data_IF_116017978262
#
_entry.id   IF_116017978262
#
_cell.length_a   1.000
_cell.length_b   1.000
_cell.length_c   1.000
_cell.angle_alpha   90.00
_cell.angle_beta   90.00
_cell.angle_gamma   90.00
#
_symmetry.space_group_name_H-M   'P 1'
#
loop_
_entity.id
_entity.type
_entity.pdbx_description
1 polymer ?
#
# COMPACT_ATOMS: atom_id res chain seq x y z
N UNK A 1 2.46 -27.18 -0.32
CA UNK A 1 3.84 -27.76 -1.36
C UNK A 1 3.55 -28.94 -1.92
N UNK A 2 3.78 -29.34 -3.15
CA UNK A 2 3.52 -30.60 -3.76
C UNK A 2 4.77 -30.85 -4.16
N UNK A 3 5.62 -31.87 -3.34
CA UNK A 3 7.03 -32.49 -4.10
C UNK A 3 7.21 -33.49 -4.66
N UNK A 4 7.50 -32.90 -6.03
CA UNK A 4 7.45 -34.17 -6.84
C UNK A 4 9.07 -34.03 -7.00
N UNK A 5 10.30 -34.76 -6.78
CA UNK A 5 11.35 -35.18 -6.52
C UNK A 5 12.47 -34.78 -7.35
N UNK A 6 11.93 -33.29 -7.96
CA UNK A 6 12.70 -32.58 -8.97
C UNK A 6 12.58 -31.16 -9.00
N UNK A 7 11.35 -30.92 -8.81
CA UNK A 7 10.86 -29.83 -9.17
C UNK A 7 9.94 -28.71 -7.98
N UNK A 8 10.57 -27.27 -7.69
CA UNK A 8 9.85 -26.75 -6.51
C UNK A 8 9.28 -25.54 -7.62
N UNK A 9 7.97 -25.57 -7.42
CA UNK A 9 7.07 -24.82 -7.54
C UNK A 9 6.40 -23.41 -6.90
N UNK A 10 6.71 -22.54 -7.38
CA UNK A 10 7.05 -21.61 -5.99
C UNK A 10 5.19 -20.99 -6.84
N UNK A 11 4.49 -20.47 -5.69
CA UNK A 11 2.83 -19.81 -6.06
C UNK A 11 3.22 -18.03 -6.06
N UNK A 12 2.29 -17.54 -6.94
CA UNK A 12 3.02 -15.82 -6.79
C UNK A 12 1.46 -15.35 -6.85
N UNK A 13 1.52 -14.39 -6.42
CA UNK A 13 0.20 -13.92 -6.11
C UNK A 13 -0.63 -13.34 -7.51
N UNK A 14 -0.02 -12.97 -7.92
CA UNK A 14 -0.31 -12.05 -9.43
C UNK A 14 0.99 -12.24 -10.45
N UNK A 15 0.55 -12.11 -12.01
CA UNK A 15 1.14 -11.89 -13.31
C UNK A 15 2.37 -10.97 -13.14
N UNK A 16 2.40 -9.73 -12.42
CA UNK A 16 3.46 -8.98 -12.06
C UNK A 16 4.11 -9.62 -11.17
N UNK A 17 3.88 -10.10 -10.31
CA UNK A 17 4.47 -10.68 -9.49
C UNK A 17 5.77 -11.69 -10.20
N UNK A 18 5.49 -12.31 -10.82
CA UNK A 18 6.23 -13.48 -11.91
C UNK A 18 6.93 -13.13 -12.21
N UNK A 19 6.56 -11.60 -13.49
CA UNK A 19 7.13 -10.92 -14.49
C UNK A 19 8.64 -10.56 -13.15
N UNK A 20 8.21 -9.69 -11.85
CA UNK A 20 9.20 -9.05 -11.57
C UNK A 20 10.45 -9.89 -10.88
N UNK A 21 9.77 -10.99 -10.18
CA UNK A 21 10.61 -12.55 -9.60
C UNK A 21 11.51 -12.60 -10.88
N UNK A 22 11.09 -12.88 -12.12
CA UNK A 22 11.69 -13.46 -13.17
C UNK A 22 12.87 -12.55 -13.65
N UNK A 23 12.64 -10.96 -13.67
CA UNK A 23 13.35 -9.97 -14.30
C UNK A 23 14.77 -9.57 -13.12
N UNK A 24 14.58 -9.96 -11.66
CA UNK A 24 15.04 -9.06 -10.88
C UNK A 24 15.93 -10.34 -9.76
N UNK A 25 14.74 -10.98 -9.30
CA UNK A 25 15.43 -12.06 -8.34
C UNK A 25 15.54 -13.37 -8.56
N UNK A 26 15.20 -13.57 -9.60
CA UNK A 26 15.64 -15.19 -10.27
C UNK A 26 16.69 -15.95 -10.00
N UNK A 27 18.20 -15.07 -9.90
CA UNK A 27 19.43 -15.64 -9.84
C UNK A 27 19.51 -16.01 -9.02
N UNK A 28 18.79 -14.61 -7.21
CA UNK A 28 19.26 -15.34 -6.25
C UNK A 28 18.35 -15.93 -5.44
N UNK A 29 17.37 -16.00 -5.79
CA UNK A 29 15.87 -17.57 -5.73
C UNK A 29 17.22 -19.00 -6.00
N UNK A 30 17.44 -18.62 -7.10
CA UNK A 30 18.11 -19.93 -7.51
C UNK A 30 19.30 -20.45 -7.02
N UNK A 31 20.06 -19.50 -6.46
CA UNK A 31 21.28 -19.64 -5.68
C UNK A 31 20.81 -20.29 -3.88
N UNK A 32 19.69 -19.27 -3.63
CA UNK A 32 19.51 -19.85 -2.36
C UNK A 32 18.73 -21.30 -2.00
N UNK A 33 17.52 -21.51 -3.19
CA UNK A 33 16.92 -22.89 -2.88
C UNK A 33 17.90 -24.13 -3.64
N UNK A 34 19.06 -23.55 -4.19
CA UNK A 34 20.20 -24.58 -4.95
C UNK A 34 21.08 -25.24 -3.40
N UNK A 35 21.29 -23.99 -2.15
CA UNK A 35 21.94 -23.73 -1.53
C UNK A 35 21.60 -24.70 -0.40
N UNK A 36 20.03 -24.35 0.12
CA UNK A 36 19.05 -24.67 1.21
C UNK A 36 18.93 -26.61 0.64
N UNK A 37 18.66 -26.79 -0.43
CA UNK A 37 18.15 -28.10 -0.80
C UNK A 37 19.28 -28.95 -1.50
N UNK A 38 20.98 -28.24 -1.10
CA UNK A 38 22.47 -28.61 -1.73
C UNK A 38 22.35 -29.40 -3.00
N UNK A 39 21.15 -29.18 -3.72
CA UNK A 39 21.47 -29.75 -5.31
C UNK A 39 20.75 -28.65 -6.16
N UNK A 40 21.22 -28.87 -7.37
CA UNK A 40 20.61 -27.96 -8.53
C UNK A 40 19.36 -28.27 -8.90
N UNK A 41 18.17 -27.40 -8.43
CA UNK A 41 16.49 -27.82 -8.24
C UNK A 41 16.52 -26.90 -9.70
N UNK A 42 15.07 -27.22 -10.19
CA UNK A 42 14.27 -26.49 -11.43
C UNK A 42 13.47 -25.72 -10.35
N UNK A 43 13.43 -24.24 -10.59
CA UNK A 43 12.25 -23.37 -10.30
C UNK A 43 11.29 -22.86 -11.21
N UNK A 44 9.88 -23.73 -11.01
CA UNK A 44 8.63 -22.95 -11.88
C UNK A 44 8.11 -21.83 -11.05
N UNK A 45 7.80 -20.92 -11.55
CA UNK A 45 6.35 -20.33 -10.71
C UNK A 45 5.17 -20.42 -11.43
N UNK A 46 4.30 -20.38 -10.44
CA UNK A 46 2.68 -20.78 -11.11
C UNK A 46 2.17 -19.47 -10.69
N UNK A 47 1.54 -19.16 -11.29
CA UNK A 47 0.16 -18.20 -10.29
C UNK A 47 -0.94 -18.67 -9.95
N UNK A 48 -1.18 -18.70 -8.71
CA UNK A 48 -1.87 -18.98 -8.00
C UNK A 48 -3.08 -18.20 -8.05
N UNK A 49 -4.23 -18.11 -9.10
CA UNK A 49 -5.06 -17.35 -9.21
C UNK A 49 -6.58 -17.32 -7.94
N UNK A 50 -6.72 -16.14 -7.52
CA UNK A 50 -8.05 -16.23 -6.89
C UNK A 50 -7.96 -14.05 -6.99
N UNK A 51 -8.20 -13.37 -8.11
CA UNK A 51 -9.68 -13.61 -8.73
C UNK A 51 -9.65 -12.69 -10.05
N UNK A 52 -10.05 -13.89 -10.85
CA UNK A 52 -9.87 -12.99 -12.20
C UNK A 52 -11.38 -12.65 -12.67
N UNK A 53 -11.78 -11.54 -13.26
CA UNK A 53 -12.62 -10.63 -13.95
C UNK A 53 -14.06 -11.13 -14.22
N UNK A 54 -15.26 -10.72 -13.62
CA UNK A 54 -16.51 -11.44 -14.30
C UNK A 54 -17.67 -9.70 -13.68
N UNK A 55 -17.76 -9.21 -14.70
CA UNK A 55 -18.67 -8.10 -14.66
C UNK A 55 -20.47 -8.51 -14.60
N UNK A 56 -21.44 -8.61 -14.09
CA UNK A 56 -22.37 -7.57 -14.68
C UNK A 56 -22.92 -6.49 -14.12
N UNK A 57 -23.41 -5.64 -15.12
CA UNK A 57 -24.31 -4.27 -14.59
C UNK A 57 -25.38 -4.84 -14.12
N UNK A 58 -25.93 -3.86 -13.06
CA UNK A 58 -27.07 -2.80 -13.04
C UNK A 58 -27.12 -2.16 -11.96
N UNK A 59 -27.66 -1.13 -11.92
CA UNK A 59 -29.06 -0.34 -11.27
C UNK A 59 -28.70 -0.60 -9.84
N UNK A 60 -28.71 0.79 -8.68
CA UNK A 60 -29.25 1.64 -8.65
C UNK A 60 -28.71 2.92 -7.78
N UNK A 61 -29.17 3.78 -7.52
CA UNK A 61 -28.52 5.11 -7.08
C UNK A 61 -28.72 5.35 -5.81
N UNK A 62 -27.78 5.92 -4.80
CA UNK A 62 -27.79 7.31 -3.98
C UNK A 62 -26.67 8.08 -4.24
N UNK A 63 -27.54 9.49 -3.98
CA UNK A 63 -26.68 10.70 -4.05
C UNK A 63 -25.95 10.65 -2.47
N UNK A 64 -24.05 11.05 -3.11
CA UNK A 64 -24.43 12.42 -1.76
C UNK A 64 -22.98 13.02 -2.22
N UNK A 65 -22.09 13.67 -1.55
CA UNK A 65 -21.81 15.40 -1.99
C UNK A 65 -20.43 15.30 -2.23
N UNK A 66 -19.83 14.82 -2.87
CA UNK A 66 -18.40 14.40 -3.02
C UNK A 66 -17.27 15.68 -4.45
N UNK A 67 -17.82 16.70 -4.49
CA UNK A 67 -17.75 17.42 -5.69
C UNK A 67 -17.28 19.01 -5.03
N UNK A 68 -18.05 19.27 -4.31
CA UNK A 68 -17.47 20.24 -3.57
C UNK A 68 -16.30 20.54 -2.20
N UNK A 69 -15.89 19.15 -2.23
CA UNK A 69 -14.50 19.14 -0.87
C UNK A 69 -13.44 19.76 -1.28
N UNK A 70 -13.28 19.31 -2.83
CA UNK A 70 -11.72 19.62 -3.42
C UNK A 70 -11.18 20.86 -3.22
N UNK A 71 -12.06 22.01 -2.76
CA UNK A 71 -11.60 23.07 -2.99
C UNK A 71 -11.21 23.90 -1.60
N UNK A 72 -11.37 23.03 -0.19
CA UNK A 72 -11.51 23.46 0.62
C UNK A 72 -9.48 23.63 1.12
N UNK A 73 -8.89 22.94 0.58
CA UNK A 73 -7.63 22.88 1.20
C UNK A 73 -6.78 23.88 0.85
N UNK A 74 -6.52 24.98 0.30
CA UNK A 74 -6.10 25.69 -0.65
C UNK A 74 -6.03 26.86 0.97
N UNK A 75 -6.03 26.90 2.11
CA UNK A 75 -6.21 28.50 2.98
C UNK A 75 -5.89 27.86 4.56
N UNK A 76 -4.51 26.99 4.32
CA UNK A 76 -4.07 27.30 6.46
C UNK A 76 -2.77 26.82 5.97
N UNK A 77 -1.61 27.61 5.31
CA UNK A 77 -0.25 27.81 6.09
C UNK A 77 0.40 28.18 6.94
N UNK A 78 0.25 27.55 8.37
CA UNK A 78 1.19 27.44 9.36
C UNK A 78 1.33 26.53 10.03
N UNK A 79 2.76 26.22 10.26
CA UNK A 79 3.51 25.58 11.38
C UNK A 79 2.81 24.12 11.82
N UNK A 80 3.32 22.75 11.35
CA UNK A 80 2.96 21.57 12.06
C UNK A 80 1.80 21.11 11.68
N UNK A 81 2.37 19.98 10.52
CA UNK A 81 1.08 19.43 9.66
C UNK A 81 -0.18 18.99 10.18
N UNK A 82 -1.04 19.33 9.84
CA UNK A 82 -2.28 19.31 10.53
C UNK A 82 -2.92 18.30 10.00
N UNK A 83 -2.77 16.89 10.25
CA UNK A 83 -4.06 16.41 9.59
C UNK A 83 -5.38 16.36 9.84
N UNK A 84 -6.13 16.44 8.51
CA UNK A 84 -7.78 16.71 8.19
C UNK A 84 -8.49 16.05 9.11
N UNK A 85 -9.15 16.40 9.82
CA UNK A 85 -10.40 15.91 10.57
C UNK A 85 -11.07 14.84 10.62
N UNK A 86 -11.12 15.03 9.28
CA UNK A 86 -12.11 13.92 8.43
C UNK A 86 -11.47 13.17 7.40
N UNK A 87 -10.16 12.63 7.82
CA UNK A 87 -9.41 12.00 7.30
C UNK A 87 -9.06 10.77 8.43
N UNK A 88 -9.98 9.58 9.06
CA UNK A 88 -9.72 9.11 10.39
C UNK A 88 -9.95 7.73 9.53
N UNK A 89 -9.68 6.58 10.11
CA UNK A 89 -9.76 5.05 9.99
C UNK A 89 -11.72 5.07 10.10
N UNK A 90 -12.36 5.65 10.94
CA UNK A 90 -13.30 5.29 10.96
C UNK A 90 -14.34 6.00 10.51
N UNK A 91 -14.24 7.23 9.53
CA UNK A 91 -14.65 7.51 8.29
C UNK A 91 -14.42 7.15 7.05
N UNK A 92 -13.20 5.79 6.82
CA UNK A 92 -13.13 5.63 5.61
C UNK A 92 -14.27 4.11 5.25
N UNK A 93 -14.91 4.52 4.39
CA UNK A 93 -15.54 2.97 4.18
C UNK A 93 -15.18 2.13 2.97
N UNK A 94 -14.80 0.66 3.79
CA UNK A 94 -14.39 -0.44 3.50
C UNK A 94 -15.41 -1.33 2.49
N UNK A 95 -14.58 -1.45 1.54
CA UNK A 95 -15.25 -2.68 0.54
C UNK A 95 -13.84 -3.48 -0.14
N UNK A 96 -14.94 -4.76 -0.82
CA UNK A 96 -13.63 -5.40 -1.32
C UNK A 96 -12.44 -5.28 -1.94
N UNK A 97 -12.64 -3.89 -2.90
CA UNK A 97 -11.25 -3.10 -3.60
C UNK A 97 -10.73 -2.71 -2.54
N UNK A 98 -10.68 -2.26 -1.65
CA UNK A 98 -10.04 -1.45 -0.23
C UNK A 98 -9.61 -2.17 0.52
N UNK A 99 -9.54 -3.39 1.61
CA UNK A 99 -10.24 -3.82 2.36
C UNK A 99 -8.89 -4.38 2.73
N UNK A 100 -7.96 -4.69 2.16
CA UNK A 100 -6.47 -5.15 1.58
C UNK A 100 -5.85 -3.71 2.23
N UNK A 101 -5.68 -3.08 1.57
CA UNK A 101 -5.04 -1.59 1.76
C UNK A 101 -5.67 -1.03 3.13
N UNK A 102 -6.51 -1.13 3.60
CA UNK A 102 -7.10 -0.64 4.63
C UNK A 102 -6.63 -1.47 6.09
N UNK A 103 -6.93 -2.47 5.70
CA UNK A 103 -5.89 -3.32 6.99
C UNK A 103 -4.37 -3.20 7.07
N UNK A 104 -3.74 -3.15 6.13
CA UNK A 104 -2.50 -3.14 5.43
C UNK A 104 -2.02 -1.48 6.55
N UNK A 105 -2.79 -0.48 5.95
CA UNK A 105 -2.86 1.08 6.57
C UNK A 105 -3.06 1.05 8.24
N UNK A 106 -3.98 0.27 8.88
CA UNK A 106 -4.31 -0.25 10.69
C UNK A 106 -3.19 -0.81 11.29
N UNK A 107 -2.68 -1.93 10.26
CA UNK A 107 -1.40 -2.58 10.84
C UNK A 107 0.05 -1.54 11.15
N UNK A 108 -0.38 -0.74 9.76
CA UNK A 108 1.25 0.44 10.39
C UNK A 108 0.96 1.38 11.53
N UNK A 109 -0.32 1.81 11.53
CA UNK A 109 -0.76 2.64 12.47
C UNK A 109 -0.51 2.42 13.58
N UNK A 110 -1.24 0.82 14.18
CA UNK A 110 -1.08 0.00 15.35
C UNK A 110 0.79 -0.32 15.70
N UNK A 111 1.70 -0.41 14.57
CA UNK A 111 2.68 -0.80 14.92
C UNK A 111 3.63 -0.41 14.06
N UNK A 112 3.98 0.63 14.18
CA UNK A 112 5.18 1.48 12.88
C UNK A 112 5.99 1.29 12.98
N UNK A 113 6.45 1.24 11.84
CA UNK A 113 8.02 1.02 11.33
C UNK A 113 8.22 -0.80 11.53
N UNK A 114 7.23 -1.85 12.27
CA UNK A 114 7.42 -3.19 12.88
C UNK A 114 6.68 -4.25 11.50
N UNK A 115 5.44 -4.12 11.29
CA UNK A 115 5.21 -5.17 10.65
C UNK A 115 5.17 -4.56 8.70
N UNK A 116 4.98 -3.28 8.53
CA UNK A 116 5.48 -3.15 7.01
C UNK A 116 6.40 -1.95 7.39
N UNK A 117 7.70 -1.63 6.53
CA UNK A 117 7.83 -0.09 6.46
C UNK A 117 9.28 -0.59 5.12
N UNK A 118 9.29 0.17 3.89
CA UNK A 118 8.14 1.43 3.69
C UNK A 118 6.61 0.77 3.68
N UNK A 119 5.16 1.34 4.04
CA UNK A 119 3.71 1.14 3.18
C UNK A 119 3.59 1.99 2.30
N UNK A 120 3.31 0.87 0.75
CA UNK A 120 3.28 1.94 -0.47
C UNK A 120 2.01 1.72 -0.82
N UNK A 121 0.66 2.97 -0.78
CA UNK A 121 -0.33 3.34 -1.49
C UNK A 121 -0.37 3.30 -2.70
N UNK A 122 -0.75 2.30 -3.77
CA UNK A 122 -1.21 2.96 -5.02
C UNK A 122 -2.39 2.50 -6.04
N UNK A 123 -3.12 3.05 -6.90
CA UNK A 123 -4.12 2.93 -7.29
C UNK A 123 -4.68 4.13 -8.07
N UNK A 124 -5.37 4.44 -8.67
CA UNK A 124 -5.98 5.43 -9.37
C UNK A 124 -6.89 6.50 -8.47
N UNK A 125 -7.07 7.71 -9.14
CA UNK A 125 -7.91 8.71 -8.32
C UNK A 125 -8.91 8.54 -7.57
N UNK A 126 -9.18 8.89 -6.71
CA UNK A 126 -10.37 8.44 -5.67
C UNK A 126 -10.60 7.30 -4.96
N UNK A 127 -9.92 6.69 -4.68
CA UNK A 127 -9.38 5.28 -4.35
C UNK A 127 -9.17 5.35 -3.28
N UNK A 128 -8.99 6.82 -2.09
CA UNK A 128 -8.68 7.02 -0.89
C UNK A 128 -7.51 6.56 -0.37
N UNK A 129 -6.59 7.07 -1.18
CA UNK A 129 -5.07 7.03 -0.93
C UNK A 129 -4.97 8.12 0.38
N UNK A 130 -4.88 9.16 -0.07
CA UNK A 130 -4.45 10.50 0.93
C UNK A 130 -5.38 10.17 2.19
N UNK A 131 -6.67 10.03 2.19
CA UNK A 131 -7.39 9.10 3.31
C UNK A 131 -6.74 8.30 4.03
N UNK A 132 -5.72 7.31 3.74
CA UNK A 132 -5.43 6.23 4.07
C UNK A 132 -3.99 6.80 5.16
N UNK A 133 -3.43 7.57 4.09
CA UNK A 133 -2.48 8.01 4.45
C UNK A 133 -2.36 9.15 5.92
N UNK A 134 -3.76 9.99 5.28
CA UNK A 134 -3.84 11.16 6.63
C UNK A 134 -4.17 10.01 8.05
N UNK A 135 -4.79 8.85 8.04
CA UNK A 135 -5.67 8.45 8.83
C UNK A 135 -4.30 7.23 9.71
N UNK A 136 -3.57 6.97 8.90
CA UNK A 136 -2.11 6.58 9.95
C UNK A 136 -1.33 7.53 10.51
N UNK A 137 -1.23 8.60 9.81
CA UNK A 137 -0.67 10.15 10.78
C UNK A 137 -1.47 10.13 12.14
N UNK A 138 -2.72 10.39 11.70
CA UNK A 138 -3.60 10.39 12.56
C UNK A 138 -3.81 9.57 13.65
N UNK A 139 -3.85 8.71 13.59
CA UNK A 139 -4.18 7.67 14.48
C UNK A 139 -2.59 7.60 15.32
N UNK A 140 -1.47 7.84 15.10
CA UNK A 140 -0.46 7.72 15.81
C UNK A 140 -0.13 8.77 16.47
N UNK A 141 -0.54 9.86 16.04
CA UNK A 141 -0.70 11.28 16.54
C UNK A 141 -1.62 10.94 17.70
N UNK A 142 -2.97 10.52 17.61
CA UNK A 142 -3.27 10.36 19.18
C UNK A 142 -3.17 9.45 20.10
N UNK A 143 -2.38 8.10 19.67
CA UNK A 143 -1.86 7.29 20.47
C UNK A 143 -0.50 6.98 20.89
N UNK A 144 0.43 7.86 20.36
CA UNK A 144 1.67 8.09 20.64
C UNK A 144 2.37 9.23 20.89
N UNK A 145 1.52 9.65 22.15
CA UNK A 145 1.76 10.87 22.44
C UNK A 145 3.82 11.67 22.11
N UNK A 146 4.29 10.59 22.43
CA UNK A 146 5.63 10.92 22.34
C UNK A 146 6.02 10.66 20.61
N UNK A 147 5.49 10.27 19.93
CA UNK A 147 6.09 10.28 18.23
C UNK A 147 6.01 11.52 17.50
N UNK A 148 6.93 11.57 16.85
CA UNK A 148 7.12 13.15 15.50
C UNK A 148 6.46 12.21 14.87
N UNK A 149 5.37 12.79 13.98
CA UNK A 149 4.12 12.64 12.81
C UNK A 149 4.48 13.71 11.70
N UNK A 150 4.86 13.14 10.44
CA UNK A 150 4.86 14.34 9.53
C UNK A 150 3.78 13.93 8.45
N UNK A 151 3.02 14.90 7.53
CA UNK A 151 2.32 14.41 6.53
C UNK A 151 3.34 15.41 5.71
N UNK A 152 3.59 15.42 4.47
CA UNK A 152 3.93 16.04 3.10
C UNK A 152 3.28 15.70 1.90
N UNK A 153 3.16 16.36 1.28
CA UNK A 153 3.06 15.71 -0.34
C UNK A 153 4.62 15.81 -0.89
N UNK A 154 4.65 15.13 -2.18
CA UNK A 154 6.30 15.18 -2.64
C UNK A 154 6.57 16.36 -3.23
N UNK A 155 5.23 17.41 -3.81
CA UNK A 155 5.75 18.93 -4.06
C UNK A 155 6.31 19.74 -2.95
N UNK A 156 5.51 19.56 -1.47
CA UNK A 156 6.18 20.58 -0.80
C UNK A 156 7.54 19.94 -0.27
N UNK A 157 7.23 18.49 -0.47
CA UNK A 157 9.18 18.06 -0.15
C UNK A 157 10.34 18.26 -0.88
N UNK A 158 9.56 18.74 -2.72
CA UNK A 158 10.72 19.18 -3.60
C UNK A 158 10.95 20.18 -3.14
N UNK A 159 10.21 21.39 -3.26
CA UNK A 159 10.41 22.71 -3.09
C UNK A 159 11.00 22.88 -1.43
N UNK A 160 10.73 22.37 -0.43
CA UNK A 160 11.64 22.63 1.09
C UNK A 160 13.12 22.19 0.83
N UNK A 161 13.23 21.16 0.01
CA UNK A 161 14.47 20.44 -0.33
C UNK A 161 15.02 21.53 -1.55
N UNK A 162 14.88 22.53 -2.29
CA UNK A 162 15.64 23.12 -3.07
C UNK A 162 15.39 24.46 -2.11
N UNK A 163 14.58 24.61 -1.33
CA UNK A 163 14.80 26.27 -0.72
C UNK A 163 15.80 25.82 0.15
N UNK A 164 16.49 24.13 0.42
CA UNK A 164 17.17 24.48 2.01
C UNK A 164 18.62 24.35 1.41
N UNK A 165 18.79 24.25 -0.28
CA UNK A 165 20.37 24.40 -0.72
C UNK A 165 20.94 25.50 -1.41
N UNK A 166 19.33 26.33 -1.90
CA UNK A 166 20.21 27.67 -2.12
C UNK A 166 20.68 28.47 -1.22
#
# INVERSE_FOLDING_TARGET
MDLSDDCITLQVINEFSDAWLKDHHFGVLREVLAQAAKRPLQVKLKVGGGVANGVPSSVSGSRNPEAERLQAEDASSARGGRFNSNYRFESFVVGTSNDFAQAAALAVAQAPGQIYNPLFLYGDVGLGKTHLLQAIGRHVADHKKKARVMYRSSEEFTNEYIDSIQ
#
